data_IF_171640387863
#
_entry.id   IF_171640387863
#
_cell.length_a   1.000
_cell.length_b   1.000
_cell.length_c   1.000
_cell.angle_alpha   90.00
_cell.angle_beta   90.00
_cell.angle_gamma   90.00
#
_symmetry.space_group_name_H-M   'P 1'
#
loop_
_entity.id
_entity.type
_entity.pdbx_description
1 polymer ?
#
# COMPACT_ATOMS: atom_id res chain seq x y z
N UNK A 1 -45.39 16.06 -10.55
CA UNK A 1 -45.42 14.51 -10.27
C UNK A 1 -43.88 13.76 -10.85
N UNK A 2 -43.21 13.20 -9.97
CA UNK A 2 -43.48 12.47 -8.50
C UNK A 2 -43.63 11.27 -9.32
N UNK A 3 -43.36 10.11 -8.89
CA UNK A 3 -41.86 9.46 -8.37
C UNK A 3 -41.87 8.11 -8.51
N UNK A 4 -40.24 7.60 -8.49
CA UNK A 4 -39.48 6.70 -8.21
C UNK A 4 -40.20 5.26 -9.07
N UNK A 5 -40.03 4.23 -9.51
CA UNK A 5 -38.77 3.09 -8.94
C UNK A 5 -38.63 1.82 -9.76
N UNK A 6 -37.34 0.85 -9.64
CA UNK A 6 -36.34 0.55 -8.96
C UNK A 6 -35.54 0.14 -9.78
N UNK A 7 -34.12 -0.67 -9.37
CA UNK A 7 -33.27 -1.91 -9.26
C UNK A 7 -34.05 -2.59 -10.06
N UNK A 8 -33.14 -3.08 -11.47
CA UNK A 8 -32.48 -4.71 -11.95
C UNK A 8 -32.07 -4.03 -13.02
N UNK A 9 -30.93 -4.86 -13.74
CA UNK A 9 -30.18 -4.87 -15.00
C UNK A 9 -28.85 -4.05 -14.85
N UNK A 10 -27.84 -4.19 -14.05
CA UNK A 10 -26.33 -3.86 -14.65
C UNK A 10 -25.30 -4.33 -13.91
N UNK A 11 -24.67 -5.32 -13.83
CA UNK A 11 -23.77 -5.80 -13.82
C UNK A 11 -22.79 -7.18 -14.00
N UNK A 12 -22.49 -6.76 -15.45
CA UNK A 12 -21.92 -7.54 -16.12
C UNK A 12 -21.07 -6.99 -16.73
N UNK A 13 -19.63 -6.49 -16.99
CA UNK A 13 -18.73 -5.83 -17.99
C UNK A 13 -18.69 -4.28 -17.23
N UNK A 14 -17.22 -4.26 -16.47
CA UNK A 14 -15.86 -3.53 -16.57
C UNK A 14 -15.82 -3.44 -15.52
N UNK A 15 -14.34 -3.96 -15.36
CA UNK A 15 -12.62 -3.36 -14.74
C UNK A 15 -11.92 -4.12 -14.56
N UNK A 16 -10.61 -3.73 -15.40
CA UNK A 16 -9.56 -4.57 -15.42
C UNK A 16 -8.03 -3.61 -14.46
N UNK A 17 -8.00 -4.08 -13.58
CA UNK A 17 -5.97 -4.49 -13.65
C UNK A 17 -6.21 -4.50 -11.77
N UNK A 18 -4.89 -5.64 -11.81
CA UNK A 18 -4.32 -6.18 -10.41
C UNK A 18 -3.59 -7.42 -10.65
N UNK A 19 -3.54 -8.19 -11.98
CA UNK A 19 -2.09 -8.65 -12.02
C UNK A 19 -2.81 -9.46 -13.84
N UNK A 20 -1.81 -8.80 -14.37
CA UNK A 20 -1.84 -9.51 -16.17
C UNK A 20 -1.66 -11.11 -15.73
N UNK A 21 -2.72 -11.63 -15.80
CA UNK A 21 -2.78 -13.14 -16.52
C UNK A 21 -2.94 -12.85 -18.14
N UNK A 22 -1.79 -13.43 -18.76
CA UNK A 22 -1.66 -13.53 -20.25
C UNK A 22 -2.99 -15.16 -20.40
N UNK A 23 -4.27 -14.71 -20.61
CA UNK A 23 -4.80 -15.86 -20.87
C UNK A 23 -4.64 -16.30 -22.62
N UNK A 24 -3.42 -17.55 -22.41
CA UNK A 24 -2.76 -18.38 -23.12
C UNK A 24 -3.43 -19.73 -22.92
N UNK A 25 -4.36 -20.44 -23.37
CA UNK A 25 -4.72 -21.56 -23.18
C UNK A 25 -4.10 -22.86 -23.39
N UNK A 26 -2.84 -23.05 -23.04
CA UNK A 26 -1.87 -23.90 -23.11
C UNK A 26 -2.51 -25.28 -22.81
N UNK A 27 -2.10 -26.30 -23.65
CA UNK A 27 -2.87 -27.63 -23.87
C UNK A 27 -3.44 -28.63 -22.75
N UNK A 28 -4.56 -28.81 -23.09
CA UNK A 28 -4.77 -30.02 -22.39
C UNK A 28 -4.72 -31.13 -22.86
N UNK A 29 -3.61 -31.53 -21.95
CA UNK A 29 -3.24 -32.73 -21.81
C UNK A 29 -4.30 -34.45 -22.88
N UNK A 30 -3.92 -34.37 -24.37
CA UNK A 30 -4.64 -35.47 -24.85
C UNK A 30 -3.33 -36.27 -25.06
N UNK A 31 -3.99 -37.70 -24.09
CA UNK A 31 -3.18 -38.38 -23.96
C UNK A 31 -2.30 -39.22 -25.47
N UNK A 32 -1.18 -39.41 -25.84
CA UNK A 32 -0.72 -39.89 -26.96
C UNK A 32 0.38 -41.30 -26.20
N UNK A 33 -0.37 -42.59 -26.40
CA UNK A 33 -0.01 -43.64 -25.91
C UNK A 33 0.33 -44.95 -27.16
N UNK A 34 1.59 -45.11 -27.00
CA UNK A 34 2.32 -46.28 -27.90
C UNK A 34 3.03 -45.71 -29.20
N UNK A 35 4.31 -45.97 -29.15
CA UNK A 35 4.74 -47.38 -29.47
C UNK A 35 6.47 -47.20 -29.16
N UNK A 36 7.29 -47.59 -28.93
CA UNK A 36 8.63 -48.49 -28.40
C UNK A 36 9.72 -48.54 -27.21
N UNK A 37 9.66 -49.79 -27.33
CA UNK A 37 10.63 -50.36 -26.31
C UNK A 37 11.42 -49.17 -25.17
N UNK A 38 10.93 -49.76 -23.77
CA UNK A 38 12.68 -50.14 -22.80
C UNK A 38 13.29 -49.43 -22.73
N UNK A 39 13.49 -47.82 -22.22
CA UNK A 39 14.30 -46.72 -21.30
C UNK A 39 13.16 -46.08 -20.60
N UNK A 40 13.40 -45.84 -19.02
CA UNK A 40 12.82 -45.05 -18.21
C UNK A 40 13.26 -43.95 -18.66
N UNK A 41 12.45 -42.79 -18.71
CA UNK A 41 12.66 -41.59 -19.24
C UNK A 41 13.60 -40.99 -18.40
N UNK A 42 14.77 -40.92 -18.77
CA UNK A 42 15.95 -40.32 -18.36
C UNK A 42 15.52 -39.09 -18.90
N UNK A 43 15.55 -37.97 -17.34
CA UNK A 43 15.42 -36.65 -17.80
C UNK A 43 16.96 -36.06 -18.19
N UNK A 44 16.83 -35.00 -19.70
CA UNK A 44 17.96 -34.48 -20.57
C UNK A 44 19.00 -33.62 -19.37
N UNK A 45 19.67 -33.72 -19.32
CA UNK A 45 20.70 -32.62 -18.68
C UNK A 45 19.84 -31.08 -18.23
N UNK A 46 19.54 -30.43 -19.85
CA UNK A 46 19.29 -29.32 -19.54
C UNK A 46 17.69 -29.11 -18.88
N UNK A 47 16.73 -29.81 -18.89
CA UNK A 47 15.85 -30.50 -17.99
C UNK A 47 15.97 -30.76 -16.32
N UNK A 48 17.45 -31.81 -16.21
CA UNK A 48 17.79 -31.47 -14.86
C UNK A 48 18.18 -30.10 -14.26
N UNK A 49 19.06 -29.66 -15.07
CA UNK A 49 19.73 -27.78 -14.29
C UNK A 49 18.13 -27.11 -14.69
N UNK A 50 17.06 -27.03 -15.37
CA UNK A 50 16.38 -26.23 -15.47
C UNK A 50 15.64 -26.28 -13.67
N UNK A 51 15.07 -27.90 -13.78
CA UNK A 51 14.13 -28.21 -12.47
C UNK A 51 15.19 -27.53 -11.21
N UNK A 52 16.03 -27.88 -11.03
CA UNK A 52 17.89 -27.37 -10.00
C UNK A 52 17.30 -25.97 -9.67
N UNK A 53 17.14 -25.18 -11.12
CA UNK A 53 17.14 -23.63 -11.11
C UNK A 53 16.02 -23.05 -10.51
N UNK A 54 14.36 -23.56 -11.27
CA UNK A 54 13.50 -23.31 -10.12
C UNK A 54 13.42 -23.94 -9.10
N UNK A 55 14.12 -24.98 -8.29
CA UNK A 55 13.87 -25.48 -6.94
C UNK A 55 14.54 -24.53 -6.41
N UNK A 56 15.97 -24.00 -6.52
CA UNK A 56 16.69 -22.96 -5.83
C UNK A 56 15.68 -21.65 -5.31
N UNK A 57 15.00 -21.32 -6.98
CA UNK A 57 13.91 -19.72 -7.05
C UNK A 57 12.95 -20.35 -6.19
N UNK A 58 12.06 -21.34 -6.09
CA UNK A 58 11.18 -21.77 -4.99
C UNK A 58 11.64 -21.58 -3.52
N UNK A 59 13.03 -22.02 -3.08
CA UNK A 59 13.33 -21.87 -1.32
C UNK A 59 13.39 -21.08 -1.08
N UNK A 60 13.80 -20.02 -2.25
CA UNK A 60 14.32 -18.56 -1.98
C UNK A 60 13.55 -17.38 -1.57
N UNK A 61 13.91 -16.36 -0.44
CA UNK A 61 12.57 -15.72 0.00
C UNK A 61 12.36 -14.63 -0.86
N UNK A 62 12.06 -14.88 -2.08
CA UNK A 62 11.29 -14.02 -3.10
C UNK A 62 9.94 -14.26 -3.62
N UNK A 63 9.00 -14.04 -2.94
CA UNK A 63 7.71 -14.69 -3.42
C UNK A 63 7.15 -14.91 -4.93
N UNK A 64 7.51 -13.59 -5.78
CA UNK A 64 7.32 -13.50 -7.32
C UNK A 64 8.07 -14.26 -7.76
N UNK A 65 9.18 -14.35 -7.49
CA UNK A 65 10.39 -15.64 -8.03
C UNK A 65 9.86 -17.06 -7.64
N UNK A 66 9.27 -17.43 -6.25
CA UNK A 66 8.71 -18.52 -6.06
C UNK A 66 7.36 -18.76 -7.05
N UNK A 67 6.54 -18.18 -7.06
CA UNK A 67 5.53 -18.18 -7.94
C UNK A 67 5.76 -18.47 -9.42
N UNK A 68 6.67 -17.64 -10.30
CA UNK A 68 7.57 -17.72 -11.24
C UNK A 68 8.06 -18.88 -11.67
N UNK A 69 8.60 -19.63 -10.62
CA UNK A 69 9.77 -20.77 -10.49
C UNK A 69 8.23 -21.97 -10.58
N UNK A 70 7.52 -22.08 -9.71
CA UNK A 70 6.11 -23.16 -9.33
C UNK A 70 5.42 -23.21 -11.54
N UNK A 71 5.33 -22.14 -11.45
CA UNK A 71 4.78 -21.72 -12.76
C UNK A 71 5.68 -22.18 -13.68
N UNK A 72 7.11 -22.03 -14.14
CA UNK A 72 7.83 -23.01 -14.91
C UNK A 72 7.95 -24.33 -15.14
N UNK A 73 7.70 -24.84 -13.63
CA UNK A 73 7.75 -26.61 -13.30
C UNK A 73 6.52 -27.03 -13.81
N UNK A 74 5.12 -26.33 -13.98
CA UNK A 74 4.29 -26.86 -14.41
C UNK A 74 3.77 -26.70 -16.06
N UNK A 75 4.54 -25.69 -16.36
CA UNK A 75 5.00 -25.79 -17.61
C UNK A 75 5.93 -26.79 -18.17
N UNK A 76 6.83 -27.19 -17.49
CA UNK A 76 7.80 -28.33 -18.19
C UNK A 76 6.96 -29.44 -17.92
N UNK A 77 5.64 -29.81 -17.26
CA UNK A 77 4.65 -31.15 -17.57
C UNK A 77 5.54 -32.30 -16.59
N UNK A 78 5.27 -33.25 -17.26
CA UNK A 78 5.46 -34.74 -16.97
C UNK A 78 7.01 -34.52 -15.98
N UNK A 79 8.00 -33.98 -16.37
CA UNK A 79 9.34 -34.00 -16.48
C UNK A 79 9.35 -33.58 -14.67
N UNK A 80 8.77 -32.85 -14.34
CA UNK A 80 8.93 -31.76 -13.52
C UNK A 80 8.07 -31.97 -12.31
N UNK A 81 7.17 -32.82 -12.48
CA UNK A 81 5.47 -33.19 -11.90
C UNK A 81 6.17 -33.74 -10.03
N UNK A 82 6.73 -34.41 -9.64
CA UNK A 82 7.40 -34.95 -8.89
C UNK A 82 7.96 -33.65 -8.03
N UNK A 83 8.76 -32.99 -8.43
CA UNK A 83 9.30 -31.61 -7.81
C UNK A 83 8.22 -30.83 -7.78
N UNK A 84 7.56 -30.36 -8.27
CA UNK A 84 6.10 -29.43 -8.05
C UNK A 84 5.78 -29.92 -7.16
N UNK A 85 4.97 -31.21 -6.88
CA UNK A 85 4.46 -31.43 -5.65
C UNK A 85 5.40 -31.31 -3.86
N UNK A 86 6.46 -31.90 -4.67
CA UNK A 86 7.22 -31.87 -2.92
C UNK A 86 7.47 -30.59 -2.63
N UNK A 87 7.91 -29.44 -3.84
CA UNK A 87 7.89 -28.03 -3.81
C UNK A 87 6.63 -27.14 -3.01
N UNK A 88 5.40 -27.57 -3.55
CA UNK A 88 4.39 -27.24 -3.47
C UNK A 88 3.72 -27.87 -1.67
N UNK A 89 4.50 -28.65 -1.38
CA UNK A 89 3.73 -29.86 -0.14
C UNK A 89 4.94 -28.74 0.88
N UNK A 90 6.28 -28.62 1.07
CA UNK A 90 6.65 -27.91 1.54
C UNK A 90 6.60 -26.82 1.65
N UNK A 91 6.19 -25.86 0.50
CA UNK A 91 6.07 -24.61 0.33
C UNK A 91 4.52 -24.40 1.28
N UNK A 92 3.26 -24.99 1.35
CA UNK A 92 2.34 -25.08 1.91
C UNK A 92 2.63 -25.03 3.25
N UNK A 93 3.07 -26.04 3.75
CA UNK A 93 3.75 -26.06 5.36
C UNK A 93 4.54 -25.06 5.83
N UNK A 94 5.61 -24.88 4.90
CA UNK A 94 6.12 -23.05 5.39
C UNK A 94 5.41 -22.14 5.28
N UNK A 95 4.70 -21.83 4.57
CA UNK A 95 3.75 -20.95 4.66
C UNK A 95 2.08 -20.61 5.21
N UNK A 96 1.62 -22.09 5.70
CA UNK A 96 1.05 -22.25 7.00
C UNK A 96 1.59 -21.86 8.06
N UNK A 97 2.37 -22.24 8.32
CA UNK A 97 3.11 -21.96 9.59
C UNK A 97 3.31 -20.42 9.89
N UNK A 98 3.94 -19.21 8.51
CA UNK A 98 3.92 -18.40 8.65
C UNK A 98 2.26 -17.58 8.84
N UNK A 99 1.68 -18.07 8.16
CA UNK A 99 0.36 -17.71 8.68
C UNK A 99 -0.24 -17.82 10.16
N UNK A 100 -0.15 -19.07 10.69
CA UNK A 100 -0.47 -19.12 12.04
C UNK A 100 0.48 -18.26 13.40
N UNK A 101 1.93 -18.16 12.35
CA UNK A 101 2.48 -17.26 13.50
C UNK A 101 2.12 -15.97 13.16
N UNK A 102 1.96 -15.19 12.39
CA UNK A 102 0.98 -13.99 12.19
C UNK A 102 -0.06 -13.44 13.07
N UNK A 103 -1.17 -14.65 12.67
CA UNK A 103 -2.47 -14.48 13.61
C UNK A 103 -1.84 -14.45 14.94
N UNK A 104 -1.04 -15.19 15.81
CA UNK A 104 -0.80 -15.71 17.05
C UNK A 104 0.19 -13.96 17.37
N UNK A 105 0.74 -13.02 16.58
CA UNK A 105 1.53 -11.98 16.53
C UNK A 105 0.18 -11.06 16.62
N UNK A 106 -0.82 -10.65 15.66
CA UNK A 106 -1.93 -10.35 15.55
C UNK A 106 -2.63 -10.26 16.98
N UNK A 107 -2.89 -11.53 17.77
CA UNK A 107 -3.85 -11.73 18.61
C UNK A 107 -4.80 -11.67 17.85
N UNK A 108 -6.33 -11.95 18.81
CA UNK A 108 -7.37 -11.80 18.25
C UNK A 108 -8.19 -10.55 18.36
N UNK A 109 -9.19 -10.22 17.30
CA UNK A 109 -9.82 -9.00 16.95
C UNK A 109 -9.90 -7.95 18.17
N UNK A 110 -11.10 -8.67 18.88
CA UNK A 110 -11.69 -8.18 20.38
C UNK A 110 -11.02 -7.51 21.02
N UNK A 111 -8.99 -7.99 21.33
CA UNK A 111 -8.11 -7.96 22.49
C UNK A 111 -7.60 -6.21 22.16
N UNK A 112 -8.02 -5.55 20.82
CA UNK A 112 -7.69 -3.84 20.42
C UNK A 112 -8.91 -3.43 20.72
N UNK A 113 -10.50 -3.42 20.48
CA UNK A 113 -11.45 -2.99 20.21
C UNK A 113 -11.27 -1.83 21.04
N UNK A 114 -11.18 -1.82 22.04
CA UNK A 114 -11.34 -0.55 23.09
C UNK A 114 -10.21 0.49 23.05
N UNK A 115 -9.23 0.03 22.40
CA UNK A 115 -8.18 1.04 22.36
C UNK A 115 -8.17 1.56 20.89
N UNK A 116 -8.66 0.97 19.79
CA UNK A 116 -8.98 1.01 18.55
C UNK A 116 -10.18 2.21 18.70
N UNK A 117 -11.21 1.98 19.22
CA UNK A 117 -12.21 2.99 19.55
C UNK A 117 -11.59 4.09 20.82
N UNK A 118 -10.93 4.37 21.55
CA UNK A 118 -10.42 5.33 21.60
C UNK A 118 -9.61 6.24 21.16
N UNK A 119 -9.31 5.70 20.11
CA UNK A 119 -8.23 6.31 19.01
C UNK A 119 -9.37 6.66 17.58
N UNK A 120 -10.27 6.34 17.52
CA UNK A 120 -11.34 6.86 16.39
C UNK A 120 -12.09 7.91 16.93
N UNK A 121 -12.50 7.58 18.23
CA UNK A 121 -13.16 8.84 19.45
C UNK A 121 -12.32 10.61 19.13
N UNK A 122 -11.10 9.91 19.87
CA UNK A 122 -10.05 11.17 19.69
C UNK A 122 -9.83 11.56 18.73
N UNK A 123 -9.76 10.87 17.36
CA UNK A 123 -9.25 11.34 16.14
C UNK A 123 -10.69 11.99 15.67
N UNK A 124 -11.63 11.87 15.84
CA UNK A 124 -13.00 12.43 15.68
C UNK A 124 -13.01 13.71 16.00
N UNK A 125 -12.66 14.01 17.70
CA UNK A 125 -12.73 15.03 18.35
C UNK A 125 -11.78 15.90 17.96
N UNK A 126 -10.36 15.67 17.27
CA UNK A 126 -9.18 16.43 16.72
C UNK A 126 -9.41 16.67 15.71
N UNK A 127 -10.34 16.51 14.91
CA UNK A 127 -10.97 16.86 12.94
C UNK A 127 -11.76 17.55 13.14
N UNK A 128 -12.52 17.31 14.75
CA UNK A 128 -13.60 18.48 14.25
C UNK A 128 -13.06 19.96 14.82
N UNK A 129 -12.21 19.91 15.81
CA UNK A 129 -11.25 21.03 16.57
C UNK A 129 -10.80 21.48 15.43
N UNK A 130 -9.78 20.80 14.55
CA UNK A 130 -9.30 21.69 13.17
C UNK A 130 -9.95 22.37 11.98
N UNK A 131 -10.75 21.67 11.86
CA UNK A 131 -12.49 22.40 11.05
C UNK A 131 -12.78 23.89 12.14
N UNK A 132 -12.54 24.10 13.20
CA UNK A 132 -12.90 25.87 13.81
C UNK A 132 -11.56 26.37 14.14
N UNK A 133 -10.83 25.85 13.83
CA UNK A 133 -9.55 26.63 14.11
C UNK A 133 -9.40 28.27 14.01
N UNK A 134 -8.94 28.73 15.13
CA UNK A 134 -9.08 30.16 15.22
C UNK A 134 -8.10 30.94 15.92
N UNK A 135 -7.25 32.36 15.81
CA UNK A 135 -6.54 32.90 16.28
C UNK A 135 -6.63 33.55 17.49
N UNK A 136 -6.67 33.14 18.42
CA UNK A 136 -7.21 34.30 19.79
C UNK A 136 -8.23 33.75 20.92
N UNK A 137 -8.53 32.32 20.39
CA UNK A 137 -9.79 31.12 21.88
C UNK A 137 -8.47 30.06 21.75
N UNK A 138 -9.05 29.34 22.63
CA UNK A 138 -8.27 28.03 22.89
C UNK A 138 -8.52 26.47 21.75
N UNK A 139 -8.64 27.16 20.54
CA UNK A 139 -8.96 25.94 19.31
C UNK A 139 -6.88 25.64 19.25
N UNK A 140 -6.64 26.30 18.78
CA UNK A 140 -5.25 26.02 19.05
C UNK A 140 -4.36 25.13 20.37
N UNK A 141 -4.22 25.58 21.06
CA UNK A 141 -4.07 25.25 22.59
C UNK A 141 -4.55 23.74 22.74
N UNK A 142 -6.04 23.25 22.49
CA UNK A 142 -6.93 22.33 22.65
C UNK A 142 -6.36 21.47 21.24
N UNK A 143 -5.93 21.56 19.98
CA UNK A 143 -5.62 21.05 18.73
C UNK A 143 -4.05 20.34 19.38
N UNK A 144 -2.70 21.14 20.04
CA UNK A 144 -1.56 20.87 20.75
C UNK A 144 -1.85 19.04 21.59
N UNK A 145 -2.70 19.46 22.61
CA UNK A 145 -3.54 18.93 23.44
C UNK A 145 -4.19 17.71 23.21
N UNK A 146 -4.64 17.97 21.87
CA UNK A 146 -5.19 16.13 20.71
C UNK A 146 -4.16 15.34 20.38
N UNK A 147 -3.03 16.48 19.96
CA UNK A 147 -1.97 15.51 19.23
C UNK A 147 -0.81 14.98 20.00
N UNK A 148 -0.78 15.58 21.21
CA UNK A 148 -0.46 14.78 22.52
C UNK A 148 -0.86 13.46 22.83
N UNK A 149 -2.31 13.82 23.19
CA UNK A 149 -3.21 12.92 23.28
C UNK A 149 -2.54 11.14 22.49
N UNK A 150 -3.35 11.95 21.12
CA UNK A 150 -3.45 10.67 20.18
C UNK A 150 -1.87 9.92 19.83
N UNK A 151 -0.50 10.35 19.64
CA UNK A 151 0.90 10.20 19.61
C UNK A 151 0.73 8.44 20.08
N UNK A 152 0.40 8.13 21.91
CA UNK A 152 0.99 7.13 22.21
C UNK A 152 -0.92 6.28 21.67
N UNK A 153 -1.59 6.63 22.05
CA UNK A 153 -2.46 5.56 21.39
C UNK A 153 -2.63 5.41 19.45
N UNK A 154 -2.04 6.06 19.24
CA UNK A 154 -1.92 5.56 17.37
C UNK A 154 -0.84 4.66 17.30
N UNK A 155 1.18 4.73 18.38
CA UNK A 155 1.66 3.77 18.48
C UNK A 155 0.82 2.66 18.81
N UNK A 156 0.05 2.34 19.91
CA UNK A 156 -0.55 1.11 20.75
C UNK A 156 -1.17 0.66 19.04
N UNK A 157 -2.23 1.20 18.12
CA UNK A 157 -3.08 0.49 16.98
C UNK A 157 -1.79 0.46 16.21
N UNK A 158 -0.67 0.99 15.62
CA UNK A 158 0.38 0.50 14.69
C UNK A 158 0.53 -0.39 14.99
N UNK A 159 0.73 -0.79 15.75
CA UNK A 159 1.65 -1.96 16.10
C UNK A 159 0.50 -3.46 15.67
N UNK A 160 -0.50 -3.62 16.22
CA UNK A 160 -1.55 -4.21 16.18
C UNK A 160 -1.50 -4.82 14.12
N UNK A 161 -1.96 -3.33 13.62
CA UNK A 161 -2.02 -3.06 12.18
C UNK A 161 -0.93 -3.58 11.44
N UNK A 162 0.07 -3.74 12.67
CA UNK A 162 1.67 -3.73 11.31
C UNK A 162 1.47 -5.83 11.58
N UNK A 163 1.03 -6.50 12.86
CA UNK A 163 0.95 -7.78 12.89
C UNK A 163 -0.37 -8.47 11.75
N UNK A 164 -1.24 -7.82 11.98
CA UNK A 164 -2.32 -8.25 11.10
C UNK A 164 -1.93 -7.83 9.43
N UNK A 165 -1.01 -6.81 9.07
CA UNK A 165 -1.02 -6.47 7.36
C UNK A 165 -0.33 -7.60 7.36
N UNK A 166 0.78 -8.04 8.14
CA UNK A 166 2.06 -9.43 7.85
C UNK A 166 1.33 -10.99 8.00
N UNK A 167 -0.11 -10.94 9.19
CA UNK A 167 -1.00 -11.81 8.49
C UNK A 167 -1.59 -11.97 7.29
N UNK A 168 -2.35 -10.44 6.82
CA UNK A 168 -2.89 -10.70 5.20
C UNK A 168 -1.69 -10.86 4.38
N UNK A 169 -0.46 -10.94 4.31
CA UNK A 169 0.98 -10.83 3.30
C UNK A 169 0.70 -12.15 3.06
N UNK A 170 1.23 -12.93 4.81
CA UNK A 170 1.31 -14.12 4.60
C UNK A 170 0.10 -15.63 3.92
N UNK A 171 -1.21 -14.92 4.34
CA UNK A 171 -2.26 -15.38 3.91
C UNK A 171 -2.36 -15.17 2.02
N UNK A 172 -2.40 -14.20 1.87
CA UNK A 172 -2.37 -14.15 0.49
C UNK A 172 -0.87 -14.82 -0.46
N UNK A 173 0.16 -15.24 0.33
CA UNK A 173 0.82 -15.80 -0.61
C UNK A 173 0.49 -17.86 0.08
N UNK A 174 -0.21 -18.12 1.14
CA UNK A 174 -0.68 -19.53 1.07
C UNK A 174 -1.33 -19.62 0.27
N UNK A 175 -2.43 -18.61 -0.25
CA UNK A 175 -3.76 -18.81 -1.27
C UNK A 175 -3.31 -19.27 -1.99
N UNK A 176 -2.24 -18.72 -3.25
CA UNK A 176 -1.69 -18.56 -4.26
C UNK A 176 -0.64 -19.71 -4.46
N UNK A 177 -0.34 -20.29 -3.21
CA UNK A 177 0.16 -21.85 -2.90
C UNK A 177 -0.98 -22.92 -3.61
N UNK A 178 -1.95 -22.62 -2.67
CA UNK A 178 -3.30 -23.35 -2.52
C UNK A 178 -3.80 -23.49 -3.91
N UNK A 179 -3.90 -22.46 -4.32
CA UNK A 179 -4.55 -22.61 -6.03
C UNK A 179 -3.56 -23.24 -7.01
N UNK A 180 -2.69 -23.09 -7.18
CA UNK A 180 -1.27 -23.95 -7.58
C UNK A 180 -1.51 -25.65 -7.19
N UNK A 181 -1.21 -25.75 -6.06
CA UNK A 181 -1.78 -27.07 -5.95
C UNK A 181 -3.27 -27.78 -6.25
N UNK A 182 -4.53 -26.67 -5.80
CA UNK A 182 -5.06 -27.64 -6.10
C UNK A 182 -5.40 -27.62 -8.14
N UNK A 183 -5.18 -26.88 -8.58
CA UNK A 183 -4.72 -26.83 -9.59
C UNK A 183 -3.89 -28.25 -10.78
N UNK A 184 -3.28 -28.44 -10.08
CA UNK A 184 -1.84 -29.39 -9.93
C UNK A 184 -2.26 -30.69 -9.69
N UNK A 185 -3.32 -30.97 -8.85
CA UNK A 185 -3.62 -31.80 -8.61
C UNK A 185 -5.10 -31.99 -9.61
N UNK A 186 -6.13 -31.44 -9.56
CA UNK A 186 -7.15 -31.40 -10.98
C UNK A 186 -6.68 -31.83 -12.73
N UNK A 187 -5.29 -31.45 -12.41
CA UNK A 187 -4.80 -31.89 -13.85
C UNK A 187 -4.95 -33.50 -14.07
N UNK A 188 -4.62 -34.57 -13.08
CA UNK A 188 -5.10 -35.82 -12.62
C UNK A 188 -6.78 -36.33 -12.53
N UNK A 189 -6.87 -36.36 -13.89
CA UNK A 189 -8.38 -37.11 -14.17
C UNK A 189 -8.28 -38.25 -13.43
N UNK A 190 -9.21 -38.31 -11.72
CA UNK A 190 -9.64 -39.24 -11.38
C UNK A 190 -10.73 -40.45 -12.02
N UNK A 191 -10.04 -41.40 -12.20
CA UNK A 191 -11.74 -42.60 -12.25
C UNK A 191 -11.81 -42.73 -10.92
N UNK A 192 -13.29 -42.77 -10.91
CA UNK A 192 -12.96 -43.21 -9.87
C UNK A 192 -13.25 -44.75 -9.43
N UNK A 193 -13.13 -45.60 -8.61
CA UNK A 193 -13.55 -46.92 -8.11
C UNK A 193 -13.45 -46.91 -6.74
N UNK A 194 -14.93 -46.70 -5.96
CA UNK A 194 -15.37 -46.95 -5.13
C UNK A 194 -14.53 -48.43 -4.24
N UNK A 195 -14.71 -47.56 -2.87
CA UNK A 195 -14.58 -48.65 -1.66
C UNK A 195 -14.81 -48.32 -0.43
N UNK A 196 -15.13 -48.77 0.27
CA UNK A 196 -16.11 -48.74 1.73
C UNK A 196 -15.18 -47.76 3.04
N UNK A 197 -15.07 -47.12 3.31
CA UNK A 197 -14.45 -46.80 4.69
C UNK A 197 -14.64 -47.44 6.38
N UNK A 198 -14.31 -48.25 6.76
CA UNK A 198 -14.21 -48.72 8.30
C UNK A 198 -13.76 -47.16 9.03
N UNK A 199 -14.35 -47.21 10.42
CA UNK A 199 -13.74 -45.58 11.28
C UNK A 199 -12.15 -46.13 11.68
N UNK A 200 -11.62 -44.87 11.02
CA UNK A 200 -10.37 -44.90 11.99
C UNK A 200 -10.08 -44.37 13.31
N UNK A 201 -8.71 -45.19 14.33
CA UNK A 201 -9.43 -44.18 15.71
C UNK A 201 -8.91 -42.68 15.90
N UNK A 202 -9.12 -42.19 17.32
CA UNK A 202 -9.48 -40.58 17.28
C UNK A 202 -8.02 -40.24 17.29
N UNK A 203 -7.46 -39.83 15.98
CA UNK A 203 -6.24 -38.64 15.55
C UNK A 203 -6.06 -37.78 17.06
N UNK A 204 -4.61 -37.60 16.78
CA UNK A 204 -4.43 -36.04 17.21
C UNK A 204 -4.86 -35.02 17.19
N UNK A 205 -4.82 -33.99 18.08
CA UNK A 205 -5.92 -32.78 17.98
C UNK A 205 -5.22 -31.93 16.86
N UNK A 206 -5.65 -31.84 15.55
CA UNK A 206 -5.77 -31.64 14.58
C UNK A 206 -4.85 -30.22 14.59
N UNK A 207 -3.56 -30.26 13.46
CA UNK A 207 -2.96 -28.60 13.75
C UNK A 207 -3.86 -27.62 13.02
N UNK A 208 -4.02 -26.39 14.06
CA UNK A 208 -4.96 -25.10 13.62
C UNK A 208 -4.59 -25.17 12.28
N UNK A 209 -6.09 -24.81 11.68
CA UNK A 209 -6.24 -24.49 10.13
C UNK A 209 -5.71 -23.27 10.25
N UNK A 210 -4.81 -22.98 9.80
CA UNK A 210 -3.97 -21.32 8.66
C UNK A 210 -5.60 -20.24 8.46
N UNK A 211 -6.27 -20.81 7.93
CA UNK A 211 -7.49 -19.82 7.60
C UNK A 211 -8.60 -19.61 8.53
N UNK A 212 -8.59 -20.81 9.53
CA UNK A 212 -9.72 -20.06 10.87
C UNK A 212 -8.41 -19.07 11.57
N UNK A 213 -7.54 -19.52 11.56
CA UNK A 213 -6.50 -18.63 12.92
C UNK A 213 -6.73 -16.90 12.05
N UNK A 214 -6.24 -17.14 10.91
CA UNK A 214 -6.31 -15.63 10.32
C UNK A 214 -7.50 -15.37 10.35
N UNK A 215 -8.73 -15.81 9.98
CA UNK A 215 -10.21 -15.32 10.62
C UNK A 215 -10.37 -14.59 11.78
N UNK A 216 -10.14 -15.94 12.87
CA UNK A 216 -9.97 -14.86 14.23
C UNK A 216 -9.50 -13.51 14.90
N UNK A 217 -8.06 -13.43 13.88
CA UNK A 217 -6.93 -12.13 14.53
C UNK A 217 -7.41 -11.54 13.89
N UNK A 218 -8.07 -11.76 12.35
CA UNK A 218 -8.41 -10.15 11.51
C UNK A 218 -10.46 -9.36 12.13
N UNK A 219 -11.14 -10.50 12.64
CA UNK A 219 -12.25 -10.02 13.19
C UNK A 219 -13.35 -10.34 12.19
N UNK A 220 -13.12 -10.54 11.00
CA UNK A 220 -13.94 -10.31 9.94
C UNK A 220 -13.90 -11.59 8.72
N UNK A 221 -15.01 -11.93 8.64
CA UNK A 221 -14.55 -13.15 6.89
C UNK A 221 -13.91 -12.50 5.97
N UNK A 222 -13.37 -13.71 5.83
CA UNK A 222 -12.29 -13.71 4.41
C UNK A 222 -12.79 -13.93 2.78
N UNK A 223 -13.17 -12.48 2.62
CA UNK A 223 -13.93 -12.29 1.40
C UNK A 223 -13.26 -12.10 0.60
N UNK A 224 -12.75 -12.08 -0.29
CA UNK A 224 -11.80 -11.61 -2.05
C UNK A 224 -10.92 -10.98 -1.31
N UNK A 225 -9.37 -11.39 -0.99
CA UNK A 225 -8.47 -11.27 -1.29
C UNK A 225 -7.83 -11.00 -2.41
N UNK A 226 -7.91 -10.30 -3.29
CA UNK A 226 -7.65 -10.05 -5.02
C UNK A 226 -7.97 -8.75 -5.49
N UNK A 227 -8.61 -7.75 -5.12
CA UNK A 227 -9.27 -6.92 -5.79
C UNK A 227 -8.92 -5.37 -4.87
N UNK A 228 -9.19 -4.37 -5.67
CA UNK A 228 -9.18 -3.06 -4.73
C UNK A 228 -11.12 -2.79 -4.75
N UNK A 229 -11.80 -3.74 -5.08
CA UNK A 229 -13.22 -3.08 -4.99
C UNK A 229 -13.55 -3.51 -3.44
N UNK A 230 -12.84 -4.67 -3.13
CA UNK A 230 -13.51 -5.16 -2.08
C UNK A 230 -13.51 -4.29 -0.56
N UNK A 231 -12.77 -2.95 -0.84
CA UNK A 231 -12.17 -2.14 0.22
C UNK A 231 -13.58 -1.11 0.95
N UNK A 232 -14.24 -0.74 0.15
CA UNK A 232 -15.35 -0.20 0.74
C UNK A 232 -16.60 -1.10 1.06
N UNK A 233 -17.11 -1.94 1.18
CA UNK A 233 -17.81 -2.69 2.12
C UNK A 233 -17.27 -2.91 3.56
N UNK A 234 -15.98 -3.47 3.48
CA UNK A 234 -15.82 -3.68 5.02
C UNK A 234 -15.05 -2.53 6.39
N UNK A 235 -16.48 -1.94 7.07
CA UNK A 235 -15.98 -0.96 7.93
C UNK A 235 -15.19 -1.60 9.40
N UNK A 236 -14.31 -2.54 9.27
CA UNK A 236 -13.77 -2.90 10.27
C UNK A 236 -12.06 -3.37 9.65
N UNK A 237 -11.91 -3.14 8.26
CA UNK A 237 -11.03 -3.26 8.12
C UNK A 237 -9.81 -1.59 7.17
N UNK A 238 -10.84 -0.56 7.69
CA UNK A 238 -10.74 0.91 7.06
C UNK A 238 -9.29 0.82 7.92
N UNK A 239 -8.92 0.55 9.04
CA UNK A 239 -7.67 1.57 9.65
C UNK A 239 -6.66 0.31 8.88
N UNK A 240 -6.80 -0.70 9.12
CA UNK A 240 -5.75 -2.06 8.33
C UNK A 240 -5.63 -1.23 7.06
N UNK A 241 -6.32 -1.32 5.85
CA UNK A 241 -6.41 -0.11 4.94
C UNK A 241 -6.10 0.58 4.69
N UNK A 242 -5.61 1.57 5.40
CA UNK A 242 -5.10 3.14 5.81
C UNK A 242 -4.13 2.70 6.13
N UNK A 243 -3.59 1.63 6.81
CA UNK A 243 -1.79 1.34 7.45
C UNK A 243 -1.38 0.94 6.28
N UNK A 244 -1.91 0.16 5.56
CA UNK A 244 -1.18 -0.82 4.19
C UNK A 244 -1.06 0.44 3.40
N UNK A 245 -1.88 1.63 2.79
CA UNK A 245 -1.86 2.43 2.29
C UNK A 245 -0.74 3.55 2.86
N UNK A 246 -0.39 3.91 3.96
CA UNK A 246 0.67 4.38 4.71
C UNK A 246 1.91 4.32 4.43
N UNK A 247 1.91 2.59 4.43
CA UNK A 247 3.11 2.33 4.21
C UNK A 247 4.04 2.30 3.27
N UNK A 248 2.92 2.21 2.26
CA UNK A 248 3.40 2.15 1.00
C UNK A 248 3.53 3.54 0.14
N UNK A 249 2.86 4.66 0.87
CA UNK A 249 3.46 6.12 0.42
C UNK A 249 4.77 6.29 1.09
N UNK A 250 5.13 5.72 2.61
CA UNK A 250 6.33 5.98 3.26
C UNK A 250 7.39 5.51 2.92
N UNK A 251 7.17 4.24 1.67
CA UNK A 251 8.05 3.68 0.90
C UNK A 251 8.37 4.45 -0.25
N UNK A 252 7.10 5.15 -1.21
CA UNK A 252 7.50 5.92 -2.44
C UNK A 252 8.37 7.08 -1.48
N UNK A 253 7.49 7.80 -0.79
CA UNK A 253 8.56 9.14 0.05
C UNK A 253 9.84 8.36 0.47
N UNK A 254 10.23 7.75 0.28
CA UNK A 254 12.03 6.75 1.04
C UNK A 254 12.73 6.84 -0.54
N UNK A 255 12.15 6.57 -1.52
CA UNK A 255 13.28 6.48 -2.85
C UNK A 255 13.02 7.69 -3.40
N UNK A 256 12.37 8.70 -3.23
CA UNK A 256 12.41 10.17 -3.39
C UNK A 256 13.34 10.66 -2.49
N UNK A 257 13.74 10.43 -1.66
CA UNK A 257 14.86 11.00 -0.58
C UNK A 257 15.66 11.39 -1.08
N UNK A 258 16.38 10.79 -2.19
CA UNK A 258 17.73 11.52 -2.61
C UNK A 258 17.66 13.13 -3.85
N UNK A 259 15.93 12.94 -3.88
CA UNK A 259 15.49 14.31 -4.47
C UNK A 259 15.05 15.40 -3.61
N UNK A 260 15.40 15.51 -2.18
CA UNK A 260 14.85 16.50 -1.26
C UNK A 260 16.18 16.82 -0.99
N UNK A 261 16.14 18.30 -0.29
CA UNK A 261 16.90 18.33 0.43
C UNK A 261 16.44 18.38 1.94
N UNK A 262 17.44 17.86 2.63
CA UNK A 262 17.30 16.97 4.41
C UNK A 262 16.04 17.85 5.50
N UNK A 263 15.83 19.02 4.98
CA UNK A 263 14.87 20.35 5.90
C UNK A 263 13.30 20.00 5.44
N UNK A 264 13.85 19.85 4.22
CA UNK A 264 12.15 19.71 3.04
C UNK A 264 11.71 17.94 3.65
N UNK A 265 12.69 16.98 3.11
CA UNK A 265 12.20 15.80 3.79
C UNK A 265 11.83 16.19 5.53
N UNK A 266 12.35 16.40 6.13
CA UNK A 266 12.14 16.81 7.49
C UNK A 266 10.72 16.82 7.59
N UNK A 267 9.99 17.97 6.98
CA UNK A 267 9.18 19.22 7.01
C UNK A 267 7.84 17.91 6.69
N UNK A 268 8.55 17.15 5.67
CA UNK A 268 7.03 16.03 4.72
C UNK A 268 7.24 14.99 5.95
N UNK A 269 7.95 14.55 6.47
CA UNK A 269 8.45 13.50 7.44
C UNK A 269 6.90 13.90 8.41
N UNK A 270 7.40 15.15 9.07
CA UNK A 270 6.64 15.76 10.46
C UNK A 270 4.83 15.72 9.88
N UNK A 271 4.80 16.33 8.71
CA UNK A 271 3.36 16.78 8.49
C UNK A 271 2.52 14.91 8.18
N UNK A 272 3.07 14.57 7.28
CA UNK A 272 2.67 12.71 7.21
C UNK A 272 2.61 11.80 8.74
N UNK A 273 3.40 12.07 8.88
CA UNK A 273 3.55 11.93 10.66
C UNK A 273 2.22 12.08 11.83
N UNK A 274 2.23 13.46 11.40
CA UNK A 274 1.18 14.47 11.87
C UNK A 274 -0.64 13.87 11.29
N UNK A 275 -0.56 13.79 10.06
CA UNK A 275 -1.72 13.17 9.63
C UNK A 275 -1.88 11.44 9.59
N UNK A 276 -1.26 10.46 9.88
CA UNK A 276 -1.17 9.56 10.09
C UNK A 276 -1.95 9.43 11.64
N UNK A 277 -1.14 10.04 12.62
CA UNK A 277 -2.35 10.40 14.02
C UNK A 277 -3.22 10.57 14.03
N UNK A 278 -3.86 11.43 12.72
CA UNK A 278 -5.14 11.96 13.20
C UNK A 278 -6.32 11.08 12.37
N UNK A 279 -5.36 9.77 11.85
CA UNK A 279 -6.42 8.83 11.21
C UNK A 279 -6.45 9.07 9.43
N UNK A 280 -5.53 10.19 8.99
CA UNK A 280 -5.52 10.72 7.27
C UNK A 280 -4.02 9.74 6.87
N UNK A 281 -4.95 9.99 5.36
CA UNK A 281 -3.52 9.13 4.83
C UNK A 281 -2.38 10.02 4.29
N UNK A 282 -1.11 9.39 4.41
CA UNK A 282 -0.06 10.56 4.50
C UNK A 282 -0.06 10.55 2.66
N UNK A 283 0.49 12.12 2.40
CA UNK A 283 0.59 12.55 1.07
C UNK A 283 2.22 12.03 0.36
N UNK A 284 2.13 11.27 -0.63
CA UNK A 284 3.02 11.43 -1.71
C UNK A 284 4.07 12.11 -1.86
N UNK A 285 5.65 11.91 -1.62
CA UNK A 285 6.16 13.27 -2.44
C UNK A 285 5.85 13.29 -4.57
N UNK A 286 5.71 14.29 -4.56
CA UNK A 286 5.23 14.53 -5.72
C UNK A 286 6.39 15.61 -6.63
N UNK A 287 7.33 15.37 -7.12
CA UNK A 287 8.73 16.60 -7.95
C UNK A 287 7.99 17.57 -8.64
N UNK A 288 6.93 18.17 -9.16
CA UNK A 288 6.17 18.62 -9.83
C UNK A 288 5.58 20.02 -8.86
N UNK A 289 5.22 19.26 -7.69
CA UNK A 289 4.76 20.51 -6.77
C UNK A 289 5.96 20.63 -5.70
N UNK A 290 7.00 20.17 -5.71
CA UNK A 290 8.28 20.47 -4.85
C UNK A 290 8.99 21.29 -6.01
N UNK A 291 8.77 21.09 -7.05
CA UNK A 291 9.62 22.09 -8.35
C UNK A 291 9.41 23.50 -8.03
N UNK A 292 7.81 23.66 -7.68
CA UNK A 292 6.70 25.17 -7.82
C UNK A 292 7.72 25.66 -6.72
N UNK A 293 7.56 24.64 -5.33
CA UNK A 293 7.79 25.25 -3.96
C UNK A 293 8.91 25.80 -4.16
N UNK A 294 10.08 25.01 -4.73
CA UNK A 294 11.27 25.83 -4.56
C UNK A 294 11.71 26.93 -5.55
N UNK A 295 10.78 26.99 -6.77
CA UNK A 295 10.87 28.19 -8.00
C UNK A 295 10.20 29.26 -7.07
N UNK A 296 9.40 29.21 -6.01
CA UNK A 296 8.51 30.48 -5.24
C UNK A 296 9.45 30.88 -3.95
N UNK A 297 9.84 29.68 -3.19
CA UNK A 297 10.91 30.18 -1.91
C UNK A 297 12.06 30.94 -2.71
N UNK A 298 12.85 30.23 -4.04
CA UNK A 298 13.85 31.11 -4.76
C UNK A 298 13.35 32.57 -5.05
N UNK A 299 12.04 32.78 -5.86
CA UNK A 299 11.73 33.74 -5.83
C UNK A 299 11.19 34.71 -5.23
N UNK A 300 10.76 34.21 -4.00
CA UNK A 300 10.71 35.27 -2.46
C UNK A 300 11.79 35.92 -1.81
N UNK A 301 13.05 34.80 -2.33
CA UNK A 301 14.20 35.11 -2.10
C UNK A 301 14.96 36.21 -2.47
N UNK A 302 14.94 36.10 -3.87
CA UNK A 302 15.55 37.05 -4.73
C UNK A 302 15.31 38.43 -5.19
N UNK A 303 13.70 37.94 -5.10
CA UNK A 303 12.63 39.52 -5.25
C UNK A 303 12.60 40.48 -4.19
N UNK A 304 13.31 39.85 -2.55
CA UNK A 304 12.80 39.99 -1.30
C UNK A 304 11.33 40.67 -0.93
N UNK A 305 10.78 39.23 -1.02
CA UNK A 305 9.50 39.42 -0.76
C UNK A 305 8.88 38.36 -0.39
N UNK A 306 7.62 38.64 0.71
CA UNK A 306 6.66 37.26 1.44
C UNK A 306 5.07 37.33 0.98
N UNK A 307 4.77 36.85 -0.04
CA UNK A 307 3.68 36.57 0.08
C UNK A 307 3.20 35.33 -0.82
N UNK A 308 2.21 34.83 -0.79
CA UNK A 308 1.38 33.45 -1.80
C UNK A 308 1.30 33.87 -3.09
N UNK A 309 1.67 35.59 -3.40
CA UNK A 309 1.47 35.97 -4.96
C UNK A 309 2.45 36.29 -5.35
N UNK A 310 2.85 35.84 -6.30
CA UNK A 310 4.13 36.53 -7.37
C UNK A 310 3.75 37.71 -8.04
N UNK A 311 4.89 38.31 -8.23
CA UNK A 311 5.07 39.45 -8.86
C UNK A 311 5.34 39.38 -10.24
N UNK A 312 5.71 37.90 -10.38
CA UNK A 312 5.99 37.57 -12.40
C UNK A 312 4.65 36.81 -12.79
N UNK A 313 4.43 38.04 -13.65
CA UNK A 313 3.22 37.90 -14.76
C UNK A 313 3.13 36.09 -15.08
N UNK A 314 1.97 35.27 -14.90
CA UNK A 314 1.61 34.18 -15.08
C UNK A 314 2.46 33.07 -14.05
N UNK A 315 2.81 33.21 -12.97
CA UNK A 315 3.19 32.94 -11.92
C UNK A 315 2.03 33.21 -10.28
N UNK A 316 1.54 33.98 -11.15
CA UNK A 316 0.84 34.73 -9.61
C UNK A 316 0.32 33.90 -8.41
N UNK A 317 -0.64 32.72 -8.39
CA UNK A 317 -1.41 31.47 -7.92
C UNK A 317 -0.16 30.66 -8.03
N UNK A 318 -0.20 30.31 -6.58
CA UNK A 318 0.38 28.54 -6.37
C UNK A 318 -0.06 27.67 -7.62
N UNK A 319 -0.99 27.87 -7.79
CA UNK A 319 -1.77 26.86 -9.04
C UNK A 319 -1.14 27.24 -10.52
N UNK A 320 -0.70 28.51 -10.72
CA UNK A 320 -0.07 28.77 -12.11
C UNK A 320 1.40 28.10 -11.67
N UNK A 321 1.96 28.60 -10.66
CA UNK A 321 3.35 27.67 -9.85
C UNK A 321 3.35 26.18 -10.56
N UNK A 322 2.13 25.83 -9.87
CA UNK A 322 1.80 23.78 -10.04
C UNK A 322 2.16 24.04 -11.30
N UNK A 323 0.70 24.29 -12.30
CA UNK A 323 0.48 23.93 -13.72
C UNK A 323 1.89 24.15 -14.42
N UNK A 324 2.81 25.16 -14.50
CA UNK A 324 4.04 25.79 -15.18
C UNK A 324 5.03 24.38 -14.68
N UNK A 325 5.08 23.60 -14.05
CA UNK A 325 5.47 22.49 -13.49
C UNK A 325 5.08 21.12 -14.00
N UNK A 326 3.80 20.91 -14.47
CA UNK A 326 3.16 19.89 -14.77
C UNK A 326 2.13 19.24 -13.78
N UNK A 327 1.80 20.23 -12.61
CA UNK A 327 0.45 19.41 -11.66
C UNK A 327 -0.69 20.00 -11.71
N UNK A 328 -1.92 19.29 -11.99
CA UNK A 328 -2.51 20.45 -12.33
C UNK A 328 -3.92 20.49 -11.04
N UNK A 329 -3.73 19.44 -9.90
CA UNK A 329 -4.69 19.57 -9.00
C UNK A 329 -4.50 20.27 -7.81
N UNK A 330 -3.44 21.51 -8.11
CA UNK A 330 -3.07 21.94 -7.04
C UNK A 330 -3.91 22.60 -5.80
N UNK A 331 -4.44 22.46 -4.77
CA UNK A 331 -5.38 22.67 -3.91
C UNK A 331 -4.74 23.63 -2.59
N UNK A 332 -3.89 23.43 -2.70
CA UNK A 332 -3.04 24.67 -0.94
C UNK A 332 -2.05 25.33 -1.18
N UNK A 333 -1.37 25.87 -0.38
CA UNK A 333 0.02 26.45 -0.10
C UNK A 333 0.21 27.14 1.30
N UNK A 334 1.27 26.40 1.66
CA UNK A 334 2.05 27.19 3.23
C UNK A 334 3.04 27.67 2.61
N UNK A 335 3.46 28.93 3.41
CA UNK A 335 4.70 29.85 3.24
C UNK A 335 5.31 29.98 5.07
N UNK A 336 6.52 29.84 4.99
CA UNK A 336 7.36 30.16 6.07
C UNK A 336 8.47 30.67 5.84
N UNK A 337 8.69 31.62 6.46
CA UNK A 337 10.13 32.92 7.07
C UNK A 337 10.52 32.35 8.22
N UNK A 338 12.08 32.20 8.62
CA UNK A 338 12.79 32.42 9.70
C UNK A 338 14.02 32.14 9.43
N UNK A 339 15.14 33.05 10.43
CA UNK A 339 16.53 33.29 10.09
C UNK A 339 17.00 31.23 10.20
N UNK A 340 17.27 30.95 8.72
CA UNK A 340 17.27 29.92 8.28
C UNK A 340 16.80 28.48 8.53
N UNK A 341 15.34 28.89 8.28
CA UNK A 341 13.85 28.00 8.56
C UNK A 341 14.51 26.20 8.38
N UNK A 342 14.04 25.89 9.75
CA UNK A 342 14.08 23.99 9.84
C UNK A 342 13.00 23.54 9.31
N UNK A 343 13.13 22.64 9.00
CA UNK A 343 11.51 21.53 8.36
C UNK A 343 10.44 21.12 9.72
N UNK A 344 10.62 21.30 10.97
CA UNK A 344 10.49 20.99 12.27
C UNK A 344 9.67 22.45 12.65
N UNK A 345 11.06 23.41 12.36
CA UNK A 345 10.14 24.83 12.33
C UNK A 345 9.18 25.40 12.01
N UNK A 346 8.72 25.22 10.53
CA UNK A 346 8.17 25.76 9.25
C UNK A 346 6.52 24.70 9.88
N UNK A 347 6.95 23.07 10.44
CA UNK A 347 6.03 22.68 10.53
C UNK A 347 5.20 23.47 11.63
N UNK A 348 5.81 23.69 13.12
CA UNK A 348 5.51 24.02 14.58
C UNK A 348 4.65 25.61 14.21
N UNK A 349 5.11 26.49 13.16
CA UNK A 349 4.53 27.78 12.77
C UNK A 349 3.37 27.69 11.94
N UNK A 350 3.30 26.69 10.97
CA UNK A 350 2.07 26.38 10.32
C UNK A 350 1.25 25.55 11.23
N UNK A 351 1.10 25.04 12.52
CA UNK A 351 0.30 23.90 12.99
C UNK A 351 -0.30 25.05 14.11
N UNK A 352 0.31 26.18 14.67
CA UNK A 352 0.08 27.03 15.40
C UNK A 352 -0.88 28.43 14.26
N UNK A 353 -0.92 28.15 13.14
CA UNK A 353 -1.71 28.74 12.30
C UNK A 353 -2.77 27.85 11.78
N UNK A 354 -3.93 28.41 11.76
CA UNK A 354 -5.42 27.67 11.14
C UNK A 354 -5.45 27.83 10.23
N UNK A 355 -5.13 28.27 9.13
CA UNK A 355 -5.13 28.28 7.65
C UNK A 355 -4.07 26.88 7.10
N UNK A 356 -2.91 27.27 7.73
CA UNK A 356 -1.95 26.62 7.56
C UNK A 356 -2.11 25.07 7.96
N UNK A 357 -2.58 25.49 9.11
CA UNK A 357 -3.01 23.89 10.10
C UNK A 357 -4.12 23.11 9.49
N UNK A 358 -4.97 23.56 8.62
CA UNK A 358 -5.92 23.22 8.06
C UNK A 358 -5.54 22.64 6.37
N UNK A 359 -4.63 23.33 5.76
CA UNK A 359 -4.00 22.48 4.63
C UNK A 359 -3.45 21.36 5.31
N UNK A 360 -2.35 21.21 6.00
CA UNK A 360 -1.98 20.28 6.42
C UNK A 360 -2.39 18.87 6.92
N UNK A 361 -3.73 19.30 7.52
CA UNK A 361 -4.85 18.29 7.61
C UNK A 361 -5.91 17.76 7.19
N UNK A 362 -5.59 18.05 5.94
CA UNK A 362 -6.79 18.28 5.05
C UNK A 362 -7.37 16.79 4.06
N UNK A 363 -8.02 16.17 4.49
CA UNK A 363 -8.06 14.75 4.05
C UNK A 363 -8.15 14.77 2.22
N UNK A 364 -8.60 15.80 1.34
CA UNK A 364 -8.53 15.37 0.35
C UNK A 364 -7.34 15.75 -0.79
N UNK A 365 -6.11 15.89 -0.34
CA UNK A 365 -4.67 16.55 -0.64
C UNK A 365 -4.17 14.67 -0.49
N UNK A 366 -3.24 14.25 -1.67
CA UNK A 366 -3.15 13.12 -1.84
C UNK A 366 -1.45 13.20 -2.27
N UNK A 367 -1.37 14.38 -2.37
CA UNK A 367 0.43 14.63 -2.78
C UNK A 367 0.69 15.97 -2.03
N UNK A 368 2.10 15.93 -2.10
CA UNK A 368 2.92 17.19 -0.88
C UNK A 368 4.11 17.64 -1.85
N UNK A 369 5.13 19.12 -2.08
CA UNK A 369 6.01 19.01 -2.68
C UNK A 369 6.67 20.43 -1.53
N UNK A 370 7.64 20.12 -0.75
CA UNK A 370 8.20 21.26 -0.14
C UNK A 370 9.50 21.95 -0.78
N UNK A 371 9.92 23.47 -0.97
CA UNK A 371 10.85 23.84 -0.97
C UNK A 371 11.55 24.86 -0.10
N UNK A 372 12.64 24.82 -0.33
CA UNK A 372 13.78 25.71 1.18
C UNK A 372 14.40 26.52 -0.08
N UNK A 373 14.65 27.61 0.37
CA UNK A 373 15.66 28.47 -0.20
C UNK A 373 15.88 29.71 0.96
N UNK A 374 17.35 29.55 1.10
CA UNK A 374 17.41 30.01 2.18
C UNK A 374 16.70 29.97 3.34
N UNK A 375 16.17 31.64 3.87
CA UNK A 375 15.11 31.61 5.17
C UNK A 375 13.75 31.21 4.82
N UNK A 376 13.76 30.81 3.53
CA UNK A 376 12.29 30.46 3.31
C UNK A 376 12.01 28.99 3.04
N UNK A 377 10.82 28.65 3.29
CA UNK A 377 10.02 27.41 2.85
C UNK A 377 8.83 27.67 2.32
N UNK A 378 7.99 26.80 1.45
CA UNK A 378 7.14 26.82 0.32
C UNK A 378 6.58 25.01 0.73
N UNK A 379 5.87 25.07 0.88
CA UNK A 379 4.98 23.88 0.77
C UNK A 379 3.58 23.74 0.04
N UNK A 380 3.59 22.76 -1.08
CA UNK A 380 2.27 22.91 -2.32
C UNK A 380 1.41 21.88 -1.83
N UNK A 381 0.05 21.55 -1.81
CA UNK A 381 -0.43 20.19 -2.03
C UNK A 381 -1.14 20.09 -2.85
N UNK A 382 -1.18 19.06 -3.25
CA UNK A 382 -2.65 18.33 -4.09
C UNK A 382 -3.20 17.74 -4.46
N UNK A 383 -4.48 17.31 -4.73
CA UNK A 383 -5.25 16.16 -5.50
C UNK A 383 -5.24 15.60 -6.27
N UNK A 384 -5.70 14.41 -6.28
CA UNK A 384 -5.77 13.69 -7.59
C UNK A 384 -5.13 12.10 -7.76
N UNK A 385 -5.02 11.14 -8.45
CA UNK A 385 -4.63 10.23 -8.67
C UNK A 385 -3.46 9.77 -7.77
N UNK A 386 -3.05 9.14 -7.06
CA UNK A 386 -2.05 8.63 -6.14
C UNK A 386 -1.19 7.80 -7.06
N UNK A 387 0.45 8.12 -7.37
CA UNK A 387 1.36 7.74 -8.62
C UNK A 387 2.04 6.37 -7.46
N UNK A 388 2.06 6.28 -6.26
CA UNK A 388 2.33 5.07 -5.31
C UNK A 388 0.91 3.85 -6.11
N UNK A 389 -0.51 4.36 -6.56
CA UNK A 389 -1.20 3.24 -6.65
C UNK A 389 -1.24 3.33 -8.40
N UNK A 390 -0.41 4.25 -9.29
CA UNK A 390 -0.68 4.30 -10.75
C UNK A 390 0.26 3.65 -11.05
N UNK A 391 -0.01 2.80 -12.70
CA UNK A 391 1.08 2.13 -13.59
C UNK A 391 2.33 2.89 -14.09
N UNK A 392 3.32 2.15 -14.09
CA UNK A 392 4.95 2.91 -14.55
C UNK A 392 4.67 3.96 -15.79
N UNK A 393 3.87 3.84 -16.90
CA UNK A 393 3.87 4.61 -17.91
C UNK A 393 2.98 6.08 -17.15
N UNK A 394 1.87 6.23 -16.10
CA UNK A 394 1.36 7.21 -15.48
C UNK A 394 2.55 7.77 -14.40
N UNK A 395 3.83 7.04 -13.84
CA UNK A 395 4.82 7.76 -13.07
C UNK A 395 5.34 8.47 -13.76
N UNK A 396 6.01 7.91 -15.55
CA UNK A 396 6.75 8.52 -16.31
C UNK A 396 6.21 10.09 -16.39
N UNK A 397 4.82 9.89 -17.34
CA UNK A 397 4.09 10.90 -17.59
C UNK A 397 4.03 12.01 -16.10
N UNK A 398 4.01 11.92 -14.84
CA UNK A 398 4.19 12.68 -13.75
C UNK A 398 5.31 13.31 -13.98
N UNK A 399 6.46 13.17 -14.68
CA UNK A 399 7.82 13.98 -14.37
C UNK A 399 8.02 15.63 -14.19
N UNK A 400 8.41 16.23 -13.39
CA UNK A 400 8.85 17.70 -13.13
C UNK A 400 9.29 18.15 -14.97
N UNK A 401 8.09 19.52 -15.65
CA UNK A 401 9.09 19.98 -16.45
C UNK A 401 10.44 20.63 -15.82
N UNK A 402 10.97 20.50 -16.97
CA UNK A 402 12.53 20.52 -16.53
C UNK A 402 13.46 20.28 -15.64
N UNK A 403 14.95 21.19 -15.38
CA UNK A 403 15.50 20.44 -14.55
C UNK A 403 14.87 20.80 -12.74
N UNK A 404 15.30 19.66 -11.95
CA UNK A 404 14.72 20.14 -10.55
C UNK A 404 15.91 21.74 -10.03
N UNK A 405 15.03 22.62 -9.62
CA UNK A 405 15.54 23.69 -8.98
C UNK A 405 16.14 23.53 -7.45
N UNK A 406 17.62 23.67 -7.34
CA UNK A 406 18.00 23.50 -6.42
C UNK A 406 18.12 21.61 -5.62
N UNK A 407 18.83 21.16 -6.83
CA UNK A 407 18.66 19.44 -6.59
C UNK A 407 19.83 19.45 -5.90
N UNK A 408 20.17 18.77 -4.42
CA UNK A 408 21.29 18.63 -3.72
C UNK A 408 21.72 17.33 -4.84
N UNK A 409 23.50 18.25 -4.85
CA UNK A 409 24.59 17.18 -5.10
C UNK A 409 24.96 16.30 -4.17
#
# INVERSE_FOLDING_TARGET
MWTRSESHRRLIRRATCGLLVLLAAGPVWAAVSRESGDKADELTIEQKRQIAAYRAAANGPNFVKVVAALKGLEEMGPPAKEELEKLLKSLLARHGNLVLAAARAAGPADASAQADKELADLRAEALANIAVLKKGDDSIPKAEAYYKKLIPLAKRSVAALEARSRLVDALAQWAVLKDISTRSQSGALVIETSEAASPAPASKPAAPDPLEAARKALGAPLVGFGGEQDIEQEPALKDLVLHRLNRRTAEWNRRLAGECHAQELANIQAVNDYRETLGLARMEIDLRLMQAARGHSKEMTDLKYFSHVSPTKGREGFGDRCRLAGYQGAGGENIASANNVTGQQAFQMWFHSPGHHQNMANAGFTAIGVGKWGSIMTQNFGGGQRLVLADEETRKAAAPKGELVGKSK
#
